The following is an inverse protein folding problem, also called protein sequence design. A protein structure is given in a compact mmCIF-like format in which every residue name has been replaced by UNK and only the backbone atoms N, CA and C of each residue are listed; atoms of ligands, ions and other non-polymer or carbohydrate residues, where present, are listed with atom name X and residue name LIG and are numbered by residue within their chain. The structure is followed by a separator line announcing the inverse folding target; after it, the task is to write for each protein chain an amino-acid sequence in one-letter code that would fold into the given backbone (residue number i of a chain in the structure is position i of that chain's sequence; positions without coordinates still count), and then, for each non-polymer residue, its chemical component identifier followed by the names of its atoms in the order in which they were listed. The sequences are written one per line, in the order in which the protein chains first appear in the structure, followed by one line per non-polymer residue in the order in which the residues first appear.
data_IF_153478222543
#
_entry.id   IF_153478222543
#
_cell.length_a   1.000
_cell.length_b   1.000
_cell.length_c   1.000
_cell.angle_alpha   90.00
_cell.angle_beta   90.00
_cell.angle_gamma   90.00
#
_symmetry.space_group_name_H-M   'P 1'
#
loop_
_entity.id
_entity.type
_entity.pdbx_description
1 polymer ?
#
# COMPACT_ATOMS: atom_id res chain seq x y z
N UNK A 1 -10.31 27.18 11.97
CA UNK A 1 -10.19 26.88 9.99
C UNK A 1 -10.70 25.94 9.82
N UNK A 2 -11.18 25.78 8.41
CA UNK A 2 -11.91 25.13 7.92
C UNK A 2 -11.52 23.53 7.85
N UNK A 3 -11.95 22.34 8.17
CA UNK A 3 -11.70 21.09 8.27
C UNK A 3 -11.42 20.69 6.62
N UNK A 4 -10.44 20.25 6.70
CA UNK A 4 -9.75 19.78 5.46
C UNK A 4 -11.04 18.27 4.61
N UNK A 5 -11.60 19.10 3.59
CA UNK A 5 -12.34 18.11 3.06
C UNK A 5 -11.91 16.97 1.78
N UNK A 6 -12.64 15.57 1.35
CA UNK A 6 -11.95 14.66 0.58
C UNK A 6 -13.07 14.33 -0.06
N UNK A 7 -12.68 14.71 -1.60
CA UNK A 7 -13.64 14.48 -2.45
C UNK A 7 -13.29 13.06 -3.25
N UNK A 8 -14.44 12.39 -4.04
CA UNK A 8 -14.05 11.21 -5.19
C UNK A 8 -13.61 11.62 -6.42
N UNK A 9 -12.86 10.55 -6.84
CA UNK A 9 -12.02 10.94 -7.91
C UNK A 9 -13.42 10.73 -9.27
N UNK A 10 -14.50 10.23 -9.18
CA UNK A 10 -15.35 9.99 -9.88
C UNK A 10 -16.43 11.77 -10.17
N UNK A 11 -16.43 12.30 -8.71
CA UNK A 11 -17.01 13.77 -8.70
C UNK A 11 -18.25 13.84 -8.60
N UNK A 12 -19.04 12.77 -8.55
CA UNK A 12 -20.47 12.81 -8.29
C UNK A 12 -20.94 12.51 -6.88
N UNK A 13 -20.30 12.11 -5.80
CA UNK A 13 -20.29 12.03 -4.75
C UNK A 13 -19.73 13.69 -3.76
N UNK A 14 -20.84 13.58 -2.79
CA UNK A 14 -20.20 14.76 -1.69
C UNK A 14 -18.73 15.05 -1.12
N UNK A 15 -18.20 16.02 -1.15
CA UNK A 15 -17.09 15.58 -0.39
C UNK A 15 -17.17 16.17 0.58
N UNK A 16 -16.20 14.91 1.68
CA UNK A 16 -16.34 14.21 3.39
C UNK A 16 -15.40 14.64 3.90
N UNK A 17 -15.63 14.62 5.68
CA UNK A 17 -14.42 14.93 6.26
C UNK A 17 -13.24 13.82 6.22
N UNK A 18 -11.97 13.37 6.48
CA UNK A 18 -11.65 11.93 6.76
C UNK A 18 -11.87 11.17 7.07
N UNK A 19 -12.92 11.10 8.88
CA UNK A 19 -13.67 10.23 9.47
C UNK A 19 -14.85 9.49 8.47
N UNK A 20 -15.52 10.22 8.10
CA UNK A 20 -16.43 9.83 7.06
C UNK A 20 -15.76 8.97 5.65
N UNK A 21 -15.02 9.23 5.31
CA UNK A 21 -13.74 8.88 3.85
C UNK A 21 -13.67 7.44 4.18
N UNK A 22 -12.90 7.61 5.19
CA UNK A 22 -11.94 6.25 6.57
C UNK A 22 -13.18 5.07 6.43
N UNK A 23 -14.42 5.57 7.07
CA UNK A 23 -15.38 4.03 7.39
C UNK A 23 -15.76 4.31 6.11
N UNK A 24 -16.10 4.80 5.58
CA UNK A 24 -16.92 4.59 3.45
C UNK A 24 -16.21 3.99 2.87
N UNK A 25 -14.76 3.83 3.40
CA UNK A 25 -13.43 2.78 2.57
C UNK A 25 -13.46 3.50 0.79
N UNK A 26 -14.48 3.49 0.34
CA UNK A 26 -15.10 4.05 -1.15
C UNK A 26 -16.05 4.94 -0.99
N UNK A 27 -16.67 5.85 -1.63
CA UNK A 27 -17.62 6.87 -2.33
C UNK A 27 -18.43 5.82 -2.85
N UNK A 28 -20.01 6.67 -2.45
CA UNK A 28 -20.55 5.95 -3.16
C UNK A 28 -20.98 5.48 -4.27
N UNK A 29 -20.31 7.07 -5.01
CA UNK A 29 -20.37 6.98 -6.91
C UNK A 29 -19.12 5.91 -7.51
N UNK A 30 -18.77 5.38 -6.49
CA UNK A 30 -17.64 3.87 -6.86
C UNK A 30 -15.96 4.51 -7.24
N UNK A 31 -16.01 5.70 -7.05
CA UNK A 31 -14.91 6.60 -6.69
C UNK A 31 -14.20 6.31 -5.78
N UNK A 32 -12.43 6.81 -5.45
CA UNK A 32 -11.89 6.96 -4.61
C UNK A 32 -11.73 8.28 -3.85
N UNK A 33 -11.80 8.34 -2.53
CA UNK A 33 -11.67 9.76 -1.92
C UNK A 33 -10.19 10.08 -2.04
N UNK A 34 -9.98 11.44 -2.19
CA UNK A 34 -8.47 11.97 -1.88
C UNK A 34 -8.90 13.54 -1.59
N UNK A 35 -7.79 14.04 -1.21
CA UNK A 35 -7.32 15.40 -0.62
C UNK A 35 -8.17 16.48 -1.80
N UNK A 36 -9.43 17.25 -1.18
CA UNK A 36 -9.56 18.51 -2.33
C UNK A 36 -8.27 19.22 -2.66
N UNK A 37 -7.28 19.62 -1.62
CA UNK A 37 -6.07 20.16 -1.54
C UNK A 37 -5.08 19.42 -0.68
N UNK A 38 -3.83 19.22 -0.78
CA UNK A 38 -2.59 19.05 -0.45
C UNK A 38 -2.37 20.10 1.06
N UNK A 39 -2.38 19.51 2.03
CA UNK A 39 -1.86 20.44 2.90
C UNK A 39 -0.49 20.94 2.66
N UNK A 40 0.46 22.16 2.74
CA UNK A 40 1.75 22.14 2.00
C UNK A 40 2.79 22.15 3.86
N UNK A 41 3.91 22.38 3.82
CA UNK A 41 4.52 21.38 4.68
C UNK A 41 5.80 23.18 4.18
N UNK A 42 6.53 24.04 5.15
CA UNK A 42 7.71 24.94 3.88
C UNK A 42 8.69 24.17 4.26
N UNK A 43 9.99 24.39 3.66
CA UNK A 43 10.72 24.07 3.80
C UNK A 43 11.80 23.95 5.31
N UNK A 44 11.52 25.33 5.75
CA UNK A 44 11.91 25.09 7.23
C UNK A 44 11.44 24.25 8.16
N UNK A 45 9.88 24.05 8.11
CA UNK A 45 9.34 22.91 8.41
C UNK A 45 9.80 21.73 8.13
N UNK A 46 9.94 21.08 6.68
CA UNK A 46 11.02 19.68 6.86
C UNK A 46 11.97 19.71 7.08
N UNK A 47 12.64 21.16 7.18
CA UNK A 47 14.14 20.54 7.49
C UNK A 47 14.00 20.61 8.99
N UNK A 48 13.08 20.54 9.94
CA UNK A 48 12.95 19.86 11.42
C UNK A 48 13.14 18.77 11.48
N UNK A 49 12.78 17.76 10.16
CA UNK A 49 12.34 16.23 10.21
C UNK A 49 13.64 15.41 10.49
N UNK A 50 15.07 15.98 10.11
CA UNK A 50 16.20 15.27 10.16
C UNK A 50 16.35 14.93 11.69
N UNK A 51 16.13 15.64 12.69
CA UNK A 51 16.08 15.35 13.81
C UNK A 51 15.16 14.54 15.09
N UNK A 52 13.93 14.15 14.28
CA UNK A 52 12.65 13.47 14.45
C UNK A 52 12.89 12.56 14.38
N UNK A 53 12.54 11.51 15.14
CA UNK A 53 12.45 9.77 14.94
C UNK A 53 10.88 9.72 14.65
N UNK A 54 10.62 8.72 13.43
CA UNK A 54 9.97 8.20 12.68
C UNK A 54 8.73 8.49 13.15
N UNK A 55 7.92 8.21 14.50
CA UNK A 55 6.57 8.34 14.60
C UNK A 55 6.47 10.26 15.18
N UNK A 56 6.79 10.67 15.38
CA UNK A 56 7.01 12.50 15.19
C UNK A 56 6.50 12.67 13.81
N UNK A 57 7.83 12.73 13.42
CA UNK A 57 7.55 13.04 11.96
C UNK A 57 5.92 12.32 11.06
N UNK A 58 5.35 11.26 11.86
CA UNK A 58 4.35 10.61 11.17
C UNK A 58 3.80 11.32 11.77
N UNK A 59 3.36 11.78 12.99
CA UNK A 59 2.47 12.81 14.12
C UNK A 59 2.55 14.14 13.33
N UNK A 60 3.36 14.90 13.10
CA UNK A 60 3.48 15.87 12.22
C UNK A 60 2.60 15.84 10.52
N UNK A 61 3.09 15.16 9.83
CA UNK A 61 2.77 14.72 8.35
C UNK A 61 1.17 14.29 8.63
N UNK A 62 1.18 13.64 9.48
CA UNK A 62 -0.56 13.15 9.79
C UNK A 62 -1.83 14.39 10.41
N UNK A 63 -1.19 14.87 11.17
CA UNK A 63 -1.67 16.20 11.84
C UNK A 63 -2.30 17.19 10.96
N UNK A 64 -2.03 17.42 9.80
CA UNK A 64 -2.45 18.23 8.56
C UNK A 64 -3.18 17.64 7.96
N UNK A 65 -3.71 16.43 8.24
CA UNK A 65 -4.79 15.49 7.41
C UNK A 65 -6.14 15.00 8.62
N UNK A 66 -5.71 15.65 10.00
CA UNK A 66 -6.62 15.26 11.32
C UNK A 66 -6.59 16.45 12.16
N UNK A 67 -6.73 17.64 11.54
CA UNK A 67 -7.26 18.38 12.35
C UNK A 67 -8.31 18.75 12.49
N UNK A 68 -8.95 18.92 13.64
CA UNK A 68 -10.05 19.35 14.09
C UNK A 68 -11.10 17.99 14.15
N UNK A 69 -10.45 16.19 13.74
CA UNK A 69 -11.48 15.28 13.68
C UNK A 69 -10.65 14.58 15.01
N UNK A 70 -9.34 14.27 14.74
CA UNK A 70 -8.23 13.50 16.40
C UNK A 70 -7.76 14.72 17.02
N UNK A 71 -7.98 15.00 18.40
CA UNK A 71 -7.31 15.34 19.43
C UNK A 71 -5.55 15.54 19.12
N UNK A 72 -4.75 16.15 19.15
CA UNK A 72 -3.17 16.30 18.73
C UNK A 72 -2.20 15.35 20.07
N UNK A 73 -2.83 15.16 21.36
CA UNK A 73 -2.06 14.22 22.13
C UNK A 73 -2.64 13.04 21.76
N UNK A 74 -4.12 12.76 21.31
CA UNK A 74 -4.76 11.06 20.98
C UNK A 74 -3.78 10.87 19.57
N UNK A 75 -3.63 12.09 18.75
CA UNK A 75 -2.70 11.34 17.62
C UNK A 75 -1.16 11.41 17.79
N UNK A 76 -0.78 11.68 18.42
CA UNK A 76 0.66 11.46 18.78
C UNK A 76 0.88 10.32 19.28
N UNK A 77 0.04 9.32 20.62
CA UNK A 77 0.18 8.35 20.95
C UNK A 77 0.02 7.68 20.11
N UNK A 78 -0.86 7.22 19.26
CA UNK A 78 -1.46 6.82 18.09
C UNK A 78 -0.03 6.23 17.29
N UNK A 79 0.80 7.66 16.98
CA UNK A 79 1.73 7.78 15.99
C UNK A 79 3.10 6.27 16.53
N UNK A 80 3.47 7.32 18.11
CA UNK A 80 4.16 6.32 18.70
C UNK A 80 3.51 4.91 19.07
N UNK A 81 2.46 4.13 19.14
CA UNK A 81 2.18 3.03 19.42
C UNK A 81 2.45 2.18 17.84
N UNK A 82 1.90 2.83 16.44
CA UNK A 82 1.77 2.41 15.24
C UNK A 82 3.12 2.32 14.47
N UNK A 83 4.21 2.68 14.87
CA UNK A 83 5.47 3.06 14.40
C UNK A 83 6.82 2.81 15.37
N UNK A 84 6.32 1.74 16.03
CA UNK A 84 7.41 1.29 17.50
C UNK A 84 8.96 0.21 16.39
N UNK A 85 8.80 0.21 15.30
CA UNK A 85 9.79 -0.96 14.72
C UNK A 85 10.55 0.11 13.98
N UNK A 86 12.02 -0.15 13.45
CA UNK A 86 12.95 0.66 12.92
C UNK A 86 12.30 1.13 11.41
N UNK A 87 13.20 2.11 10.47
CA UNK A 87 12.67 1.88 9.07
C UNK A 87 14.45 2.87 8.68
N UNK A 88 15.14 1.08 8.74
CA UNK A 88 16.66 1.38 8.22
C UNK A 88 16.58 1.82 6.97
N UNK A 89 17.80 2.52 6.12
CA UNK A 89 18.44 3.37 5.72
C UNK A 89 19.78 2.82 5.25
N UNK A 90 19.79 1.51 4.61
CA UNK A 90 21.03 0.69 3.79
C UNK A 90 21.87 1.73 2.85
N UNK A 91 23.17 1.49 2.95
CA UNK A 91 24.06 2.06 1.47
C UNK A 91 24.07 1.08 0.71
N UNK A 92 23.63 1.56 -0.39
CA UNK A 92 24.14 0.58 -1.91
C UNK A 92 25.20 1.27 -2.61
N UNK A 93 25.34 2.32 -2.83
CA UNK A 93 26.31 2.96 -3.18
C UNK A 93 26.31 4.38 -3.30
N UNK A 94 27.01 5.34 -3.28
CA UNK A 94 27.41 6.62 -3.15
C UNK A 94 25.73 7.73 -3.29
N UNK A 95 25.32 8.09 -2.45
CA UNK A 95 24.24 8.60 -2.73
C UNK A 95 22.83 7.90 -2.78
N UNK A 96 22.91 6.59 -2.94
CA UNK A 96 21.83 5.57 -3.62
C UNK A 96 21.65 4.85 -2.00
N UNK A 97 20.14 4.74 -1.94
CA UNK A 97 20.03 4.20 -0.51
C UNK A 97 18.83 2.78 -0.68
N UNK A 98 18.95 2.00 0.21
CA UNK A 98 17.84 0.83 0.29
C UNK A 98 17.01 0.95 1.41
N UNK A 99 15.87 1.53 1.11
CA UNK A 99 15.01 1.73 2.13
C UNK A 99 13.83 0.56 2.55
N UNK A 100 14.34 0.23 3.89
CA UNK A 100 13.73 -1.41 4.32
C UNK A 100 12.29 -0.73 4.93
N UNK A 101 11.22 -1.01 4.37
CA UNK A 101 9.90 -1.00 5.25
C UNK A 101 9.61 -2.32 5.33
N UNK A 102 10.33 -3.35 5.58
CA UNK A 102 9.75 -4.84 5.76
C UNK A 102 10.04 -5.06 7.86
N UNK A 103 10.61 -4.02 8.29
CA UNK A 103 10.55 -4.26 9.87
C UNK A 103 9.37 -4.25 10.81
N UNK A 104 8.31 -3.84 10.37
CA UNK A 104 6.90 -3.90 11.06
C UNK A 104 6.25 -5.62 11.42
N UNK A 105 5.16 -5.70 11.85
CA UNK A 105 4.93 -6.87 12.91
C UNK A 105 4.84 -7.97 11.63
N UNK A 106 4.08 -7.97 10.10
CA UNK A 106 4.24 -8.54 8.93
C UNK A 106 5.09 -8.62 7.83
N UNK A 107 6.27 -7.87 8.68
CA UNK A 107 7.56 -7.57 7.51
C UNK A 107 7.04 -7.30 6.34
N UNK A 108 6.35 -6.41 6.13
CA UNK A 108 6.25 -5.04 4.65
C UNK A 108 5.12 -3.94 4.93
N UNK A 109 5.73 -3.00 3.99
CA UNK A 109 5.13 -1.89 3.94
C UNK A 109 3.89 -1.55 4.64
N UNK A 110 2.80 -2.54 4.14
CA UNK A 110 1.20 -2.37 4.36
C UNK A 110 1.21 -2.26 5.88
N UNK A 111 2.34 -2.63 6.82
CA UNK A 111 1.92 -2.24 8.13
C UNK A 111 2.02 -1.01 8.68
N UNK A 112 2.57 -0.51 7.97
CA UNK A 112 2.73 1.47 7.99
C UNK A 112 1.28 1.96 8.13
N UNK A 113 0.64 1.23 7.17
CA UNK A 113 -0.63 2.23 6.93
C UNK A 113 -1.57 1.85 7.49
N UNK A 114 -1.59 -0.23 7.74
CA UNK A 114 -2.54 -0.91 8.63
C UNK A 114 -2.66 -0.52 10.12
N UNK A 115 -1.74 -0.49 10.37
CA UNK A 115 -1.68 0.15 11.81
C UNK A 115 -1.87 1.32 12.33
N UNK A 116 -1.77 2.18 11.75
CA UNK A 116 -2.62 4.03 11.98
C UNK A 116 -3.92 3.02 11.47
N UNK A 117 -4.23 2.92 10.45
CA UNK A 117 -5.90 2.90 9.73
C UNK A 117 -6.37 2.24 11.11
N UNK A 118 -5.99 0.68 11.82
CA UNK A 118 -6.67 0.31 12.90
C UNK A 118 -6.86 1.13 13.95
N UNK A 119 -6.10 2.01 14.26
CA UNK A 119 -5.94 3.05 15.43
C UNK A 119 -7.28 3.77 14.98
N UNK A 120 -7.05 4.41 14.17
CA UNK A 120 -8.27 5.42 13.59
C UNK A 120 -9.52 5.16 13.56
N UNK A 121 -9.69 3.35 13.00
CA UNK A 121 -10.96 2.76 13.40
C UNK A 121 -11.67 2.65 14.43
N UNK A 122 -10.75 1.83 15.42
CA UNK A 122 -10.64 1.49 16.68
C UNK A 122 -11.67 2.63 17.83
N UNK A 123 -10.54 3.78 17.77
CA UNK A 123 -11.00 5.26 18.20
C UNK A 123 -12.81 5.47 17.36
N UNK A 124 -12.94 6.28 15.75
CA UNK A 124 -13.72 6.03 15.66
C UNK A 124 -14.97 5.10 15.95
N UNK A 125 -14.93 4.16 15.59
CA UNK A 125 -15.81 2.85 16.04
C UNK A 125 -16.21 3.44 17.46
N UNK A 126 -15.79 3.42 18.43
CA UNK A 126 -15.78 3.47 20.38
C UNK A 126 -16.52 5.08 20.46
N UNK A 127 -16.46 6.01 19.87
CA UNK A 127 -16.58 7.20 20.00
C UNK A 127 -18.53 6.96 19.41
N UNK A 128 -18.60 6.32 18.29
CA UNK A 128 -19.81 5.75 17.38
C UNK A 128 -20.86 5.21 18.22
N UNK A 129 -20.10 4.21 19.25
CA UNK A 129 -20.24 2.98 19.86
C UNK A 129 -21.39 2.05 18.28
N UNK A 130 -20.56 1.92 17.56
CA UNK A 130 -20.70 1.26 16.19
C UNK A 130 -19.63 -0.41 16.43
N UNK A 131 -20.07 -1.21 15.24
CA UNK A 131 -19.23 -2.23 14.78
C UNK A 131 -19.15 -2.03 13.40
N UNK A 132 -18.20 -2.72 13.06
CA UNK A 132 -17.96 -2.69 11.14
C UNK A 132 -17.15 -4.02 11.01
N UNK A 133 -17.47 -4.68 10.10
CA UNK A 133 -16.56 -5.28 8.95
C UNK A 133 -15.61 -5.19 8.29
N UNK A 134 -14.53 -5.50 8.54
CA UNK A 134 -13.26 -5.46 7.32
C UNK A 134 -13.35 -6.01 6.63
N UNK A 135 -13.82 -6.42 5.10
CA UNK A 135 -13.64 -7.46 4.13
C UNK A 135 -12.20 -7.13 3.13
N UNK A 136 -12.12 -7.84 3.19
CA UNK A 136 -10.50 -7.42 2.62
C UNK A 136 -10.45 -9.16 1.63
N UNK A 137 -9.80 -9.09 -0.07
CA UNK A 137 -9.14 -9.66 -0.59
C UNK A 137 -7.59 -9.56 -0.55
N UNK A 138 -6.99 -10.72 -0.97
CA UNK A 138 -5.52 -10.19 -0.88
C UNK A 138 -4.58 -11.50 -1.65
N UNK A 139 -3.34 -11.45 -1.89
CA UNK A 139 -2.73 -12.08 -3.13
C UNK A 139 -1.14 -12.45 -1.53
N UNK A 140 -1.79 -12.29 -0.24
CA UNK A 140 -0.67 -12.00 1.22
C UNK A 140 -0.29 -11.29 1.50
N UNK A 141 0.01 -10.19 1.53
CA UNK A 141 0.79 -9.48 2.25
C UNK A 141 0.06 -8.60 2.83
N UNK A 142 -1.26 -8.05 2.13
CA UNK A 142 -2.16 -7.17 2.42
C UNK A 142 -2.95 -7.65 3.26
N UNK A 143 -3.46 -9.22 3.34
CA UNK A 143 -4.06 -9.61 4.31
C UNK A 143 -3.39 -9.79 5.32
N UNK A 144 -2.46 -10.15 5.76
CA UNK A 144 -1.85 -10.45 6.61
C UNK A 144 -1.57 -8.64 7.73
N UNK A 145 -0.87 -8.12 6.88
CA UNK A 145 -0.74 -6.36 7.49
C UNK A 145 -2.19 -6.33 8.09
N UNK A 146 -3.14 -6.57 7.48
CA UNK A 146 -5.06 -5.86 7.95
C UNK A 146 -5.09 -6.94 8.85
N UNK A 147 -4.81 -8.45 9.21
CA UNK A 147 -5.24 -9.22 9.75
C UNK A 147 -4.75 -8.66 11.26
N UNK A 148 -3.09 -8.85 11.07
CA UNK A 148 -2.75 -8.01 12.68
C UNK A 148 -2.96 -6.75 12.93
N UNK A 149 -3.04 -5.92 11.95
CA UNK A 149 -3.44 -4.44 12.58
C UNK A 149 -4.68 -4.63 12.88
N UNK A 150 -5.52 -5.02 12.55
CA UNK A 150 -6.77 -5.00 13.37
C UNK A 150 -7.61 -6.36 14.27
N UNK A 151 -6.52 -7.60 14.59
CA UNK A 151 -6.62 -7.90 15.48
C UNK A 151 -6.77 -7.60 16.62
N UNK A 152 -7.89 -7.89 17.70
CA UNK A 152 -7.80 -7.72 19.29
C UNK A 152 -9.12 -6.38 18.75
N UNK A 153 -8.96 -5.59 18.21
CA UNK A 153 -9.59 -3.84 17.75
C UNK A 153 -11.04 -4.00 18.14
N UNK A 154 -11.64 -3.08 19.26
CA UNK A 154 -12.62 -3.51 19.70
C UNK A 154 -13.71 -2.88 18.01
N UNK A 155 -14.74 -3.71 18.72
CA UNK A 155 -16.17 -3.34 17.44
C UNK A 155 -15.73 -3.74 15.81
N UNK A 156 -14.51 -4.17 15.95
CA UNK A 156 -14.03 -4.22 14.52
C UNK A 156 -13.86 -5.80 14.18
N UNK A 157 -14.97 -6.39 13.20
CA UNK A 157 -14.52 -8.55 12.77
C UNK A 157 -13.51 -8.24 11.27
N UNK A 158 -12.66 -8.92 11.23
CA UNK A 158 -12.14 -8.87 10.40
C UNK A 158 -12.31 -10.45 9.29
N UNK A 159 -12.53 -9.72 7.85
CA UNK A 159 -12.13 -11.39 6.99
C UNK A 159 -11.16 -11.28 5.95
N UNK A 160 -10.60 -12.29 5.92
CA UNK A 160 -9.63 -12.22 4.77
C UNK A 160 -10.12 -13.35 3.75
N UNK A 161 -10.31 -13.12 2.55
CA UNK A 161 -10.15 -14.03 1.17
C UNK A 161 -8.62 -14.25 0.48
N UNK A 162 -8.29 -15.11 0.56
CA UNK A 162 -6.94 -15.32 -0.41
C UNK A 162 -7.15 -16.49 -1.18
N UNK A 163 -6.47 -16.75 -2.54
CA UNK A 163 -6.30 -17.88 -3.07
C UNK A 163 -5.48 -18.89 -2.51
N UNK A 164 -6.27 -20.07 -2.40
CA UNK A 164 -5.46 -21.36 -1.64
C UNK A 164 -4.01 -21.77 -1.98
N UNK A 165 -3.69 -21.52 -3.47
CA UNK A 165 -2.69 -22.03 -4.08
C UNK A 165 -1.75 -20.96 -4.56
N UNK A 166 -1.87 -19.23 -4.51
CA UNK A 166 -1.21 -18.58 -5.16
C UNK A 166 -0.48 -17.40 -3.68
N UNK A 167 -0.65 -18.14 -2.26
CA UNK A 167 0.23 -17.30 -1.89
C UNK A 167 1.19 -18.17 -0.97
N UNK A 168 2.57 -17.92 -0.29
CA UNK A 168 3.33 -18.81 0.18
C UNK A 168 3.00 -19.27 1.47
N UNK A 169 3.59 -20.40 1.87
CA UNK A 169 3.64 -20.72 3.80
C UNK A 169 3.72 -19.43 4.18
N UNK A 170 4.16 -18.85 3.82
CA UNK A 170 5.11 -17.71 5.35
C UNK A 170 3.76 -16.14 5.44
N UNK A 171 3.31 -15.97 4.12
CA UNK A 171 2.48 -14.74 4.05
C UNK A 171 1.56 -15.50 4.76
N UNK A 172 1.18 -17.07 4.37
CA UNK A 172 -0.58 -17.88 4.48
C UNK A 172 -0.43 -17.23 6.64
N UNK A 173 0.58 -18.28 7.00
CA UNK A 173 0.83 -17.88 8.18
C UNK A 173 0.68 -17.01 8.94
N UNK A 174 1.16 -15.68 8.55
CA UNK A 174 0.92 -14.71 9.03
C UNK A 174 -0.26 -13.83 9.03
N UNK A 175 -1.31 -14.74 8.32
CA UNK A 175 -2.98 -14.66 8.63
C UNK A 175 -3.92 -15.10 9.05
N UNK A 176 -3.66 -16.39 9.03
CA UNK A 176 -4.40 -17.69 9.22
C UNK A 176 -4.27 -17.98 10.69
N UNK A 177 -2.85 -17.34 11.79
CA UNK A 177 -2.65 -18.48 12.95
C UNK A 177 -3.56 -16.84 14.07
N UNK A 178 -3.77 -16.24 13.17
CA UNK A 178 -4.73 -15.07 14.42
C UNK A 178 -6.23 -15.89 14.91
N UNK A 179 -6.61 -15.44 15.58
CA UNK A 179 -8.16 -15.83 16.05
C UNK A 179 -9.03 -14.61 16.49
N UNK A 180 -9.64 -14.82 17.60
CA UNK A 180 -10.76 -13.64 18.17
C UNK A 180 -11.95 -13.34 16.77
N UNK A 181 -11.45 -12.42 17.03
CA UNK A 181 -12.16 -10.90 15.51
C UNK A 181 -11.99 -11.22 14.55
N UNK A 182 -10.72 -12.13 13.98
CA UNK A 182 -10.29 -12.26 12.49
C UNK A 182 -10.91 -13.48 12.11
N UNK A 183 -11.24 -13.83 10.61
CA UNK A 183 -11.51 -15.24 9.89
C UNK A 183 -10.88 -15.21 8.69
N UNK A 184 -9.94 -15.76 8.21
CA UNK A 184 -9.52 -16.32 7.20
C UNK A 184 -10.25 -17.22 6.19
N UNK A 185 -10.54 -17.04 5.07
CA UNK A 185 -11.03 -18.03 3.88
C UNK A 185 -10.14 -18.42 2.91
N UNK A 186 -9.91 -19.47 2.39
CA UNK A 186 -8.72 -19.85 1.65
C UNK A 186 -9.92 -20.03 0.68
N UNK A 187 -9.63 -19.67 -0.84
CA UNK A 187 -10.61 -19.59 -2.10
C UNK A 187 -10.35 -20.77 -3.17
N UNK A 188 -10.42 -21.63 -3.38
CA UNK A 188 -10.27 -22.41 -4.29
C UNK A 188 -10.28 -21.74 -6.07
N UNK A 189 -9.54 -20.81 -6.37
CA UNK A 189 -9.27 -19.91 -7.30
C UNK A 189 -8.38 -18.76 -6.91
N UNK A 190 -8.66 -17.62 -8.46
CA UNK A 190 -7.29 -16.81 -8.05
C UNK A 190 -8.01 -15.37 -7.37
N UNK A 191 -6.71 -14.37 -7.32
CA UNK A 191 -6.78 -13.85 -6.79
C UNK A 191 -7.98 -12.23 -7.11
N UNK A 192 -7.84 -12.46 -8.60
CA UNK A 192 -9.37 -11.87 -8.98
C UNK A 192 -10.57 -12.71 -8.53
N UNK A 193 -10.57 -13.67 -8.46
CA UNK A 193 -12.00 -14.44 -7.85
C UNK A 193 -12.49 -13.60 -6.48
N UNK A 194 -11.24 -13.39 -5.28
CA UNK A 194 -11.24 -13.41 -4.35
C UNK A 194 -11.67 -11.56 -4.43
N UNK A 195 -11.15 -10.92 -5.40
CA UNK A 195 -11.56 -9.69 -5.49
C UNK A 195 -13.13 -9.58 -6.28
N UNK A 196 -13.31 -10.37 -6.84
CA UNK A 196 -14.56 -10.25 -7.62
C UNK A 196 -15.95 -10.37 -6.76
N UNK A 197 -15.71 -11.41 -5.98
CA UNK A 197 -16.50 -11.95 -4.34
C UNK A 197 -16.60 -10.78 -3.41
N UNK A 198 -15.84 -10.33 -2.94
CA UNK A 198 -15.55 -9.36 -2.11
C UNK A 198 -16.26 -7.52 -2.81
N UNK A 199 -16.18 -7.43 -4.06
CA UNK A 199 -16.34 -6.13 -4.98
C UNK A 199 -18.20 -6.45 -4.62
N UNK A 200 -18.75 -7.92 -5.04
CA UNK A 200 -19.65 -8.06 -5.06
C UNK A 200 -20.70 -7.83 -3.89
N UNK A 201 -19.87 -8.69 -2.68
CA UNK A 201 -20.60 -8.33 -1.45
C UNK A 201 -20.78 -7.31 -0.53
N UNK A 202 -19.90 -5.81 -1.07
CA UNK A 202 -20.44 -4.79 -1.14
C UNK A 202 -21.64 -3.86 -2.10
N UNK A 203 -21.72 -4.77 -3.05
CA UNK A 203 -22.94 -4.39 -3.75
C UNK A 203 -24.10 -5.10 -3.31
N UNK A 204 -23.96 -5.86 -2.69
CA UNK A 204 -25.06 -7.15 -2.11
C UNK A 204 -26.46 -6.26 -1.60
N UNK A 205 -27.58 -6.28 -1.92
CA UNK A 205 -28.89 -5.91 -1.06
C UNK A 205 -29.28 -6.47 -0.05
N UNK A 206 -29.25 -8.04 0.12
CA UNK A 206 -28.92 -8.81 1.09
C UNK A 206 -28.26 -8.51 2.38
N UNK A 207 -26.89 -8.00 1.90
CA UNK A 207 -25.59 -7.91 3.65
C UNK A 207 -26.03 -6.41 3.51
N UNK A 208 -27.08 -5.49 3.44
CA UNK A 208 -26.89 -3.80 3.52
C UNK A 208 -26.94 -3.66 5.12
N UNK A 209 -27.35 -4.62 5.71
CA UNK A 209 -27.83 -4.90 7.22
C UNK A 209 -26.04 -4.85 8.38
N UNK A 210 -25.44 -5.18 7.12
CA UNK A 210 -23.93 -5.13 7.73
C UNK A 210 -23.03 -4.59 7.17
N UNK A 211 -22.25 -3.41 8.25
CA UNK A 211 -21.58 -2.25 8.20
C UNK A 211 -20.14 -3.13 7.43
N UNK A 212 -20.08 -2.76 6.84
CA UNK A 212 -19.00 -3.34 5.68
C UNK A 212 -17.94 -2.11 5.61
N UNK A 213 -16.87 -1.97 5.10
CA UNK A 213 -15.60 -1.37 5.15
C UNK A 213 -14.63 -2.86 4.62
N UNK A 214 -13.52 -1.46 3.72
CA UNK A 214 -12.42 -2.29 3.26
C UNK A 214 -10.98 -1.45 3.77
N UNK A 215 -10.57 -2.32 3.99
CA UNK A 215 -8.64 -2.21 4.56
C UNK A 215 -8.04 -2.33 3.15
N UNK A 216 -8.11 -2.47 1.90
CA UNK A 216 -7.86 -2.36 0.47
C UNK A 216 -6.67 -1.04 0.52
N UNK A 217 -6.16 -0.88 -0.55
CA UNK A 217 -5.67 0.26 -0.96
C UNK A 217 -6.33 1.55 -1.56
N UNK A 218 -7.42 1.29 -1.85
CA UNK A 218 -8.59 1.72 -2.64
C UNK A 218 -8.81 2.61 -0.89
N UNK A 219 -8.99 2.45 0.35
CA UNK A 219 -9.67 3.39 1.53
C UNK A 219 -7.70 4.13 1.29
N UNK A 220 -8.44 5.18 1.71
CA UNK A 220 -7.78 6.40 1.72
C UNK A 220 -6.92 6.44 3.18
N UNK A 221 -7.25 5.88 4.18
CA UNK A 221 -6.33 5.24 5.06
C UNK A 221 -5.28 4.18 5.19
N UNK A 222 -4.96 3.87 3.93
CA UNK A 222 -3.92 3.21 3.53
C UNK A 222 -2.88 4.00 2.77
N UNK A 223 -3.38 5.15 2.45
CA UNK A 223 -2.81 5.86 1.57
C UNK A 223 -1.92 6.99 2.20
N UNK A 224 -2.63 7.22 3.36
CA UNK A 224 -2.10 8.48 3.77
C UNK A 224 -0.79 8.33 4.58
N UNK A 225 -1.23 7.30 5.66
CA UNK A 225 0.11 7.00 6.56
C UNK A 225 1.91 6.60 5.74
N UNK A 226 1.11 6.44 4.02
CA UNK A 226 2.54 6.04 3.32
C UNK A 226 2.97 6.95 2.68
N UNK A 227 2.65 8.57 2.75
CA UNK A 227 3.37 9.72 2.72
C UNK A 227 4.66 10.00 3.45
N UNK A 228 4.19 9.40 4.79
CA UNK A 228 5.17 9.38 6.17
C UNK A 228 6.48 9.10 5.71
N UNK A 229 7.12 7.83 5.43
CA UNK A 229 8.14 7.41 5.72
C UNK A 229 8.70 7.91 4.09
N UNK A 230 8.38 8.72 2.84
CA UNK A 230 9.01 9.56 2.28
C UNK A 230 9.23 10.76 2.63
N UNK A 231 8.80 11.31 3.37
CA UNK A 231 9.44 12.80 4.12
C UNK A 231 10.54 12.03 5.36
N UNK A 232 10.47 11.12 5.72
CA UNK A 232 11.28 10.22 6.38
C UNK A 232 12.40 10.35 6.00
N UNK A 233 12.58 9.27 4.56
CA UNK A 233 13.79 8.96 4.08
C UNK A 233 14.74 10.26 3.37
N UNK A 234 13.49 10.96 2.76
CA UNK A 234 14.66 12.40 2.01
C UNK A 234 14.78 13.22 3.70
N UNK A 235 14.40 13.18 4.88
CA UNK A 235 14.91 13.89 5.77
C UNK A 235 16.62 13.56 6.64
N UNK A 236 16.71 11.94 6.17
CA UNK A 236 17.69 11.36 6.24
C UNK A 236 19.00 11.35 5.10
N UNK A 237 18.38 11.34 4.24
CA UNK A 237 19.23 11.03 3.02
C UNK A 237 19.64 12.61 1.69
N UNK A 238 18.70 13.63 2.57
CA UNK A 238 18.72 15.11 1.65
C UNK A 238 19.04 15.65 2.75
N UNK A 239 19.50 17.14 2.27
CA UNK A 239 19.52 18.54 2.45
C UNK A 239 17.87 18.87 2.51
N UNK A 240 17.26 20.08 3.24
CA UNK A 240 15.84 20.02 3.00
C UNK A 240 15.04 20.82 1.98
N UNK A 241 15.97 21.46 1.24
CA UNK A 241 15.56 21.60 -0.24
C UNK A 241 15.99 21.11 -1.66
N UNK A 242 16.74 19.78 -1.28
CA UNK A 242 17.23 18.98 -1.98
C UNK A 242 16.90 17.80 -2.55
N UNK A 243 16.48 17.91 -3.65
CA UNK A 243 15.56 16.90 -4.06
C UNK A 243 15.48 15.48 -4.56
N UNK A 244 14.69 14.92 -3.66
CA UNK A 244 15.19 13.14 -4.06
C UNK A 244 14.56 12.05 -4.64
N UNK A 245 15.68 11.17 -5.86
CA UNK A 245 14.74 10.51 -6.49
C UNK A 245 14.08 9.17 -5.62
N UNK A 246 12.97 8.68 -5.79
CA UNK A 246 12.20 7.53 -5.13
C UNK A 246 12.19 6.42 -6.23
N UNK A 247 12.64 5.51 -6.44
CA UNK A 247 12.15 4.21 -7.01
C UNK A 247 11.64 3.17 -5.90
N UNK A 248 10.10 2.71 -7.09
CA UNK A 248 8.80 1.90 -5.66
C UNK A 248 8.19 1.22 -7.07
N UNK A 249 8.37 -0.01 -6.32
CA UNK A 249 7.82 -1.15 -7.14
C UNK A 249 6.44 -1.02 -6.94
N UNK A 250 5.45 -1.05 -8.04
CA UNK A 250 4.02 -0.49 -8.33
C UNK A 250 3.45 -1.67 -9.11
N UNK A 251 2.66 -1.97 -7.95
CA UNK A 251 1.16 -2.65 -8.50
C UNK A 251 0.02 -1.90 -8.27
N UNK A 252 -0.55 -1.74 -7.53
CA UNK A 252 -1.91 -0.99 -6.84
C UNK A 252 -1.56 0.54 -6.74
N UNK A 253 -0.35 0.93 -6.72
CA UNK A 253 0.32 2.41 -6.98
C UNK A 253 -0.23 3.14 -5.48
N UNK A 254 -0.34 2.23 -4.19
CA UNK A 254 -0.54 2.80 -3.22
C UNK A 254 0.60 3.32 -2.68
N UNK A 255 1.34 2.94 -2.64
CA UNK A 255 2.91 2.99 -2.03
C UNK A 255 3.53 4.50 -2.97
N UNK A 256 3.26 4.34 -4.12
CA UNK A 256 3.49 5.23 -4.83
C UNK A 256 2.98 7.12 -4.77
N UNK A 257 1.60 6.88 -4.91
CA UNK A 257 0.60 7.60 -4.37
C UNK A 257 1.13 8.18 -2.77
N UNK A 258 1.34 7.11 -2.00
CA UNK A 258 2.49 8.32 -0.76
C UNK A 258 3.33 9.34 -1.29
N UNK A 259 4.65 8.64 -2.30
CA UNK A 259 5.64 9.50 -2.66
C UNK A 259 4.43 10.79 -3.58
N UNK A 260 3.77 10.87 -4.07
CA UNK A 260 2.87 11.91 -4.62
C UNK A 260 2.69 12.53 -3.95
N UNK A 261 1.73 12.03 -2.59
CA UNK A 261 0.81 12.93 -1.42
C UNK A 261 2.27 14.01 -0.60
N UNK A 262 3.18 13.31 -1.04
CA UNK A 262 4.48 13.72 0.09
C UNK A 262 5.12 15.34 -0.90
N UNK A 263 5.30 14.85 -2.20
CA UNK A 263 5.42 15.56 -3.22
C UNK A 263 4.36 16.80 -3.47
N UNK A 264 3.38 16.48 -2.74
CA UNK A 264 2.08 16.92 -3.31
C UNK A 264 2.02 18.20 -1.91
N UNK A 265 2.63 17.62 -0.62
CA UNK A 265 2.59 18.56 1.00
C UNK A 265 4.03 19.27 0.82
N UNK A 266 5.01 19.34 -0.07
CA UNK A 266 6.27 19.94 -0.58
C UNK A 266 7.31 19.18 -0.63
N UNK A 267 7.13 18.06 -0.50
CA UNK A 267 8.50 16.87 -0.06
C UNK A 267 9.06 17.39 -1.88
N UNK A 268 10.58 17.99 -1.59
CA UNK A 268 11.51 18.11 -2.77
C UNK A 268 11.57 16.99 -3.55
N UNK A 269 11.10 16.58 -4.90
CA UNK A 269 10.70 14.93 -5.10
C UNK A 269 11.12 15.68 -7.10
N UNK A 270 12.72 15.17 -6.85
CA UNK A 270 13.01 15.25 -8.52
C UNK A 270 12.49 14.19 -9.62
N UNK A 271 12.44 13.14 -9.13
CA UNK A 271 11.80 11.88 -9.79
C UNK A 271 10.86 10.97 -9.19
N UNK A 272 9.87 9.78 -9.54
CA UNK A 272 9.33 9.04 -9.05
C UNK A 272 9.73 8.09 -9.76
N UNK A 273 10.08 6.63 -10.04
CA UNK A 273 10.55 6.14 -10.83
C UNK A 273 9.40 4.86 -10.59
N UNK A 274 8.68 4.83 -11.26
CA UNK A 274 7.29 3.78 -11.12
C UNK A 274 7.60 2.71 -12.00
N UNK A 275 8.24 1.81 -10.94
CA UNK A 275 8.78 0.64 -11.70
C UNK A 275 8.24 -0.65 -11.69
N UNK A 276 7.29 -1.12 -12.52
CA UNK A 276 5.99 -2.07 -12.72
C UNK A 276 6.73 -3.83 -13.36
N UNK A 277 5.60 -4.91 -12.81
CA UNK A 277 6.19 -6.35 -13.65
C UNK A 277 5.26 -6.02 -14.66
N UNK A 278 5.48 -7.20 -15.72
CA UNK A 278 4.80 -7.62 -16.78
C UNK A 278 3.17 -6.81 -16.71
N UNK A 279 2.89 -6.60 -15.58
CA UNK A 279 1.43 -5.77 -15.77
C UNK A 279 1.82 -4.49 -15.84
N UNK A 280 2.05 -4.12 -17.23
CA UNK A 280 2.40 -3.00 -17.72
C UNK A 280 1.97 -1.84 -18.43
N UNK A 281 0.34 -1.95 -17.95
CA UNK A 281 -0.74 -1.03 -18.59
C UNK A 281 -0.32 0.51 -17.86
N UNK A 282 0.39 0.90 -17.16
CA UNK A 282 0.60 2.36 -17.08
C UNK A 282 2.11 2.71 -18.02
N UNK A 283 3.07 2.39 -17.60
CA UNK A 283 4.07 2.28 -18.83
C UNK A 283 3.69 2.68 -20.20
N UNK A 284 2.87 1.85 -20.21
CA UNK A 284 2.18 2.30 -22.23
C UNK A 284 1.35 3.48 -22.18
N UNK A 285 0.36 3.26 -20.74
CA UNK A 285 -0.34 4.72 -20.65
C UNK A 285 0.53 6.24 -20.97
N UNK A 286 1.39 5.55 -19.69
CA UNK A 286 2.17 7.13 -19.88
C UNK A 286 2.95 7.27 -20.95
N UNK A 287 3.84 6.44 -21.90
CA UNK A 287 3.97 6.94 -23.12
C UNK A 287 3.20 6.97 -24.30
N UNK A 288 1.78 6.58 -24.25
CA UNK A 288 0.89 7.16 -25.57
C UNK A 288 -0.64 7.70 -25.02
N UNK A 289 -0.77 8.07 -23.96
CA UNK A 289 -2.29 8.78 -23.36
C UNK A 289 -3.02 7.65 -23.66
N UNK A 290 -2.93 6.48 -24.02
CA UNK A 290 -3.69 5.19 -24.07
C UNK A 290 -3.79 4.34 -23.13
N UNK A 291 -5.18 4.24 -21.93
CA UNK A 291 -4.92 3.56 -21.29
C UNK A 291 -5.65 2.17 -21.48
N UNK A 292 -5.05 0.96 -21.54
CA UNK A 292 -5.65 -0.21 -21.46
C UNK A 292 -5.50 -0.90 -20.17
N UNK A 293 -6.27 -1.60 -19.46
CA UNK A 293 -6.25 -2.52 -18.73
C UNK A 293 -5.48 -4.04 -18.85
N UNK A 294 -5.13 -5.11 -17.84
CA UNK A 294 -4.48 -5.82 -18.68
C UNK A 294 -5.73 -6.82 -18.09
N UNK A 295 -6.44 -7.58 -18.69
CA UNK A 295 -7.04 -9.02 -18.02
C UNK A 295 -7.38 -10.22 -18.73
N UNK A 296 -6.80 -11.45 -17.91
CA UNK A 296 -6.43 -11.80 -16.56
C UNK A 296 -5.39 -10.57 -16.34
N UNK A 297 -4.82 -10.52 -15.46
CA UNK A 297 -3.72 -10.28 -15.01
C UNK A 297 -2.85 -11.65 -15.20
N UNK A 298 -1.17 -10.94 -15.42
CA UNK A 298 -0.23 -11.65 -15.81
C UNK A 298 0.50 -12.05 -14.40
N UNK A 299 1.18 -13.42 -14.24
CA UNK A 299 1.78 -14.03 -13.16
C UNK A 299 3.27 -13.45 -13.68
N UNK A 300 3.33 -13.10 -12.22
CA UNK A 300 5.40 -12.61 -12.23
C UNK A 300 6.07 -12.91 -10.47
N UNK A 301 6.83 -13.01 -10.68
CA UNK A 301 8.21 -13.07 -9.32
C UNK A 301 7.22 -12.42 -8.14
N UNK A 302 7.24 -11.36 -8.70
CA UNK A 302 6.78 -10.08 -7.96
C UNK A 302 5.11 -10.11 -7.59
N UNK A 303 4.90 -11.40 -6.78
CA UNK A 303 3.01 -11.29 -7.17
C UNK A 303 2.18 -10.12 -6.41
N UNK A 304 2.95 -9.42 -5.58
CA UNK A 304 1.95 -8.59 -5.12
C UNK A 304 1.73 -7.59 -5.98
N UNK A 305 2.43 -7.75 -7.07
CA UNK A 305 2.44 -6.75 -8.07
C UNK A 305 1.47 -7.07 -9.60
N UNK A 306 1.38 -8.28 -9.53
CA UNK A 306 0.26 -8.53 -10.23
C UNK A 306 -1.01 -8.15 -10.34
N UNK A 307 -1.15 -7.12 -10.89
CA UNK A 307 -2.12 -6.18 -11.29
C UNK A 307 -2.21 -5.58 -11.96
N UNK A 308 -3.39 -6.07 -13.48
CA UNK A 308 -4.04 -5.65 -14.53
C UNK A 308 -4.87 -4.27 -14.99
N UNK A 309 -5.08 -4.06 -13.31
CA UNK A 309 -5.77 -2.45 -13.12
C UNK A 309 -5.42 -2.09 -12.00
N UNK A 310 -4.67 -1.38 -11.78
CA UNK A 310 -3.89 -0.28 -10.58
C UNK A 310 -5.14 0.34 -10.28
N UNK A 311 -5.68 0.20 -9.11
CA UNK A 311 -7.04 1.09 -8.53
C UNK A 311 -6.57 2.65 -8.26
N UNK A 312 -5.32 2.83 -7.54
CA UNK A 312 -5.06 3.97 -7.34
C UNK A 312 -4.82 5.22 -8.81
N UNK A 313 -4.22 4.60 -9.84
CA UNK A 313 -4.38 4.90 -10.90
C UNK A 313 -5.30 6.49 -11.29
N UNK A 314 -6.52 5.92 -10.92
CA UNK A 314 -7.72 7.13 -11.05
C UNK A 314 -7.27 8.39 -10.15
N UNK A 315 -6.80 8.22 -8.77
CA UNK A 315 -5.97 9.20 -8.26
C UNK A 315 -5.15 9.82 -8.79
N UNK A 316 -3.89 8.89 -9.17
CA UNK A 316 -3.09 10.03 -10.21
C UNK A 316 -3.34 10.93 -11.17
N UNK A 317 -4.11 10.00 -12.16
CA UNK A 317 -5.09 10.76 -12.86
C UNK A 317 -5.56 11.61 -12.15
N UNK A 318 -6.22 12.13 -11.22
CA UNK A 318 -6.78 13.19 -10.87
C UNK A 318 -6.08 14.33 -10.23
N UNK A 319 -4.91 13.54 -9.61
CA UNK A 319 -3.86 14.90 -9.27
C UNK A 319 -3.31 15.72 -10.57
N UNK A 320 -2.83 15.17 -11.84
CA UNK A 320 -2.66 15.52 -12.79
C UNK A 320 -4.12 16.68 -13.92
N UNK A 321 -4.98 16.49 -12.96
CA UNK A 321 -6.62 17.34 -13.53
C UNK A 321 -6.88 16.85 -14.41
N UNK A 322 -7.08 14.91 -14.57
CA UNK A 322 -7.66 14.04 -14.97
C UNK A 322 -9.07 13.75 -14.36
N UNK A 323 -9.76 12.67 -15.26
CA UNK A 323 -10.77 11.92 -14.14
C UNK A 323 -10.59 10.23 -15.05
N UNK A 324 -10.59 9.46 -14.66
CA UNK A 324 -10.41 7.92 -14.72
C UNK A 324 -11.20 7.34 -13.82
N UNK A 325 -12.65 6.81 -14.22
CA UNK A 325 -13.37 5.61 -13.61
C UNK A 325 -13.05 4.24 -12.54
N UNK A 326 -13.28 3.44 -12.09
CA UNK A 326 -13.47 2.48 -11.04
C UNK A 326 -13.06 1.30 -12.51
N UNK A 327 -13.73 1.75 -14.00
CA UNK A 327 -13.57 0.44 -14.96
C UNK A 327 -12.28 1.01 -15.33
N UNK A 328 -11.12 1.53 -15.70
CA UNK A 328 -10.61 2.42 -16.50
C UNK A 328 -10.51 3.40 -17.76
N UNK A 329 -12.08 3.85 -17.67
CA UNK A 329 -12.31 4.39 -18.57
C UNK A 329 -11.99 5.96 -17.90
N UNK A 330 -10.97 6.87 -18.97
CA UNK A 330 -10.76 7.90 -18.81
C UNK A 330 -11.81 9.13 -19.59
N UNK A 331 -12.30 9.75 -18.88
CA UNK A 331 -13.23 10.72 -19.21
C UNK A 331 -13.18 11.94 -19.45
N UNK A 332 -11.53 12.05 -18.73
CA UNK A 332 -10.87 13.23 -18.76
C UNK A 332 -9.10 13.19 -18.71
N UNK A 333 -8.91 13.12 -19.74
CA UNK A 333 -6.94 12.91 -19.99
C UNK A 333 -6.52 13.96 -18.97
N UNK A 334 -5.40 13.55 -18.01
CA UNK A 334 -4.22 14.22 -17.23
C UNK A 334 -3.43 15.12 -17.90
N UNK A 335 -2.87 15.96 -17.51
CA UNK A 335 -1.59 16.40 -17.74
C UNK A 335 -0.53 15.38 -18.19
N UNK A 336 -0.53 14.84 -18.99
CA UNK A 336 0.44 13.89 -19.46
C UNK A 336 2.02 14.72 -19.52
N UNK A 337 2.60 15.86 -19.97
CA UNK A 337 3.21 16.51 -19.80
C UNK A 337 4.14 16.80 -18.97
N UNK A 338 3.02 17.50 -17.67
CA UNK A 338 3.68 17.33 -15.76
C UNK A 338 3.93 15.75 -15.23
N UNK A 339 3.05 15.16 -15.85
CA UNK A 339 3.11 13.64 -15.10
C UNK A 339 4.59 13.05 -15.88
N UNK A 340 4.72 13.08 -16.85
CA UNK A 340 6.69 12.08 -17.56
C UNK A 340 7.24 13.28 -16.66
N UNK A 341 7.35 14.37 -16.40
CA UNK A 341 8.01 15.34 -15.87
C UNK A 341 8.73 14.69 -14.80
N UNK A 342 7.49 14.53 -13.97
CA UNK A 342 7.50 13.67 -12.94
C UNK A 342 7.91 12.43 -12.36
N UNK A 343 7.11 11.89 -13.26
CA UNK A 343 7.06 10.46 -13.12
C UNK A 343 7.87 9.77 -14.39
N UNK A 344 9.02 9.13 -14.40
CA UNK A 344 9.24 7.68 -15.25
C UNK A 344 8.70 6.45 -14.65
N UNK A 345 8.25 5.87 -15.89
CA UNK A 345 7.78 4.36 -15.89
C UNK A 345 9.05 3.28 -16.80
N UNK A 346 8.78 1.92 -15.98
CA UNK A 346 9.22 0.93 -17.23
C UNK A 346 8.89 -0.47 -16.57
N UNK A 347 8.96 -1.15 -17.49
CA UNK A 347 7.99 -2.48 -17.05
C UNK A 347 9.72 -3.80 -17.10
N UNK A 348 9.50 -4.63 -15.82
CA UNK A 348 10.64 -5.42 -15.67
C UNK A 348 10.49 -7.39 -15.69
N UNK A 349 10.44 -7.92 -16.94
CA UNK A 349 10.58 -9.61 -16.61
C UNK A 349 11.21 -9.69 -15.38
N UNK A 350 10.90 -11.08 -15.15
CA UNK A 350 10.94 -12.05 -14.53
C UNK A 350 12.45 -12.28 -14.30
N UNK A 351 13.11 -12.44 -15.89
CA UNK A 351 14.40 -12.76 -15.63
C UNK A 351 15.33 -11.41 -14.92
N UNK A 352 14.98 -10.30 -15.37
CA UNK A 352 15.81 -8.49 -14.83
C UNK A 352 15.41 -8.90 -13.53
N UNK A 353 14.55 -9.39 -12.62
CA UNK A 353 13.94 -9.20 -11.49
C UNK A 353 14.86 -10.61 -10.99
N UNK A 354 14.80 -11.17 -11.28
CA UNK A 354 16.26 -12.26 -10.78
C UNK A 354 18.16 -11.60 -10.84
N UNK A 355 17.70 -11.04 -12.07
CA UNK A 355 19.17 -10.56 -12.55
C UNK A 355 19.61 -9.38 -11.29
N UNK A 356 18.17 -8.63 -10.96
CA UNK A 356 18.55 -7.66 -9.88
C UNK A 356 18.78 -7.92 -8.72
N UNK A 357 18.19 -8.73 -8.15
CA UNK A 357 18.44 -9.55 -6.48
C UNK A 357 19.87 -10.08 -6.43
N UNK A 358 20.34 -10.93 -7.76
CA UNK A 358 21.69 -11.62 -8.28
C UNK A 358 22.66 -10.24 -8.08
N UNK A 359 22.61 -8.85 -8.73
CA UNK A 359 23.40 -7.78 -9.12
C UNK A 359 23.51 -7.34 -7.44
N UNK A 360 22.53 -6.83 -6.81
CA UNK A 360 22.75 -6.51 -5.55
C UNK A 360 23.24 -7.22 -4.60
N UNK A 361 23.18 -8.47 -4.71
CA UNK A 361 23.79 -9.42 -3.77
C UNK A 361 25.34 -9.47 -3.89
N UNK A 362 26.07 -9.42 -5.05
CA UNK A 362 27.16 -9.83 -5.47
C UNK A 362 27.82 -8.72 -4.89
N UNK A 363 27.50 -7.58 -5.40
CA UNK A 363 28.16 -6.02 -5.78
C UNK A 363 28.02 -5.62 -3.86
N UNK A 364 27.39 -5.57 -3.23
CA UNK A 364 26.27 -4.91 -2.30
C UNK A 364 26.48 -5.99 -1.25
N UNK A 365 26.00 -6.69 -1.13
CA UNK A 365 25.91 -7.82 -0.31
C UNK A 365 24.65 -7.21 0.62
N UNK A 366 23.80 -6.82 -0.17
CA UNK A 366 22.27 -6.57 0.37
C UNK A 366 21.31 -7.22 -0.25
N UNK A 367 20.28 -7.93 -0.03
CA UNK A 367 19.54 -9.17 -0.28
C UNK A 367 18.11 -8.00 -0.44
N UNK A 368 17.50 -8.42 -1.75
CA UNK A 368 16.23 -7.91 -2.63
C UNK A 368 15.43 -9.28 -2.48
N UNK A 369 14.18 -8.65 -2.22
CA UNK A 369 12.80 -9.68 -2.44
C UNK A 369 12.59 -9.51 -4.20
N UNK A 370 11.53 -9.78 -4.54
CA UNK A 370 11.45 -9.50 -6.00
C UNK A 370 10.87 -8.44 -6.46
N UNK A 371 9.74 -7.65 -5.25
CA UNK A 371 9.35 -6.11 -5.60
C UNK A 371 10.65 -5.31 -5.59
N UNK A 372 11.39 -5.52 -4.73
CA UNK A 372 12.18 -4.89 -4.63
C UNK A 372 13.77 -4.49 -5.58
N UNK A 373 13.90 -5.81 -6.27
CA UNK A 373 14.42 -5.95 -7.07
C UNK A 373 13.64 -5.20 -8.67
N UNK A 374 12.39 -5.03 -8.61
CA UNK A 374 11.72 -4.61 -9.68
C UNK A 374 11.98 -2.78 -9.65
N UNK A 375 12.10 -2.29 -8.61
CA UNK A 375 12.44 -1.24 -7.88
C UNK A 375 13.90 -0.61 -8.55
N UNK A 376 14.66 -1.77 -7.83
CA UNK A 376 16.58 -1.91 -8.56
C UNK A 376 16.23 -1.41 -10.13
N UNK A 377 15.67 -2.25 -10.59
CA UNK A 377 16.05 -2.58 -12.48
C UNK A 377 15.13 -1.62 -12.56
N UNK A 378 14.26 -0.73 -12.06
CA UNK A 378 13.67 0.63 -12.98
C UNK A 378 14.70 1.51 -12.41
N UNK A 379 14.91 1.45 -10.95
CA UNK A 379 16.41 2.52 -11.19
C UNK A 379 17.31 2.86 -12.09
N UNK A 380 17.45 1.36 -12.32
CA UNK A 380 18.72 1.15 -13.40
C UNK A 380 18.43 1.64 -14.72
N UNK A 381 17.10 1.43 -15.25
CA UNK A 381 16.07 2.08 -16.75
C UNK A 381 16.30 3.66 -16.77
N UNK A 382 16.10 4.21 -15.86
CA UNK A 382 15.88 5.97 -15.52
C UNK A 382 17.28 6.12 -15.89
N UNK A 383 18.10 5.90 -15.02
CA UNK A 383 19.33 6.42 -14.79
C UNK A 383 20.51 5.95 -15.97
N UNK A 384 19.72 5.08 -16.95
CA UNK A 384 19.94 5.11 -18.43
C UNK A 384 20.16 6.20 -19.29
N UNK A 385 18.67 7.02 -19.09
CA UNK A 385 18.54 7.88 -20.04
C UNK A 385 17.99 9.13 -19.40
N UNK A 386 18.26 9.13 -17.62
CA UNK A 386 18.18 10.72 -17.30
C UNK A 386 19.29 11.06 -15.88
N UNK A 387 20.36 11.42 -15.96
CA UNK A 387 21.30 11.23 -14.77
C UNK A 387 20.95 11.56 -13.66
N UNK A 388 21.34 10.48 -12.43
CA UNK A 388 21.18 11.13 -10.97
C UNK A 388 21.75 12.54 -10.89
N UNK A 389 22.92 13.00 -11.21
CA UNK A 389 23.47 13.85 -10.85
C UNK A 389 24.12 13.80 -9.47
N UNK A 390 24.23 14.92 -8.71
CA UNK A 390 24.17 14.91 -6.89
C UNK A 390 22.81 14.65 -6.17
N UNK A 391 21.88 14.26 -6.78
CA UNK A 391 20.53 13.89 -6.46
C UNK A 391 20.89 12.83 -5.42
N UNK A 392 20.38 12.27 -4.53
CA UNK A 392 20.12 11.29 -3.75
C UNK A 392 18.71 10.60 -3.69
N UNK A 393 19.12 9.09 -3.87
CA UNK A 393 18.06 7.97 -4.26
C UNK A 393 17.85 6.82 -3.41
N UNK A 394 16.54 6.88 -3.38
CA UNK A 394 15.70 5.89 -2.41
C UNK A 394 15.51 5.01 -2.98
N UNK A 395 15.99 3.54 -2.98
CA UNK A 395 14.89 2.11 -3.70
C UNK A 395 13.85 1.86 -2.61
N UNK A 396 13.20 1.39 -2.91
CA UNK A 396 12.20 0.90 -1.89
C UNK A 396 11.91 -0.69 -1.91
N UNK A 397 12.37 -1.36 -0.40
CA UNK A 397 12.42 -2.54 -0.34
C UNK A 397 10.93 -2.47 0.52
N UNK A 398 10.24 -3.40 0.15
CA UNK A 398 8.84 -3.30 0.63
C UNK A 398 8.15 -4.80 1.78
N UNK A 399 9.35 -5.74 1.20
CA UNK A 399 8.84 -6.93 1.76
C UNK A 399 9.84 -7.54 1.71
N UNK A 400 10.36 -8.35 3.09
CA UNK A 400 11.15 -9.43 3.95
C UNK A 400 11.55 -10.10 2.99
N UNK A 401 12.93 -10.35 2.38
CA UNK A 401 13.46 -11.86 1.39
C UNK A 401 12.96 -12.96 1.92
N UNK A 402 12.45 -13.22 3.16
CA UNK A 402 11.68 -14.73 3.69
C UNK A 402 10.42 -14.62 3.44
N UNK A 403 9.80 -14.28 3.11
CA UNK A 403 8.85 -14.50 2.46
C UNK A 403 8.42 -15.15 0.92
N UNK A 404 10.07 -14.75 0.38
CA UNK A 404 10.00 -15.63 -0.97
C UNK A 404 11.16 -16.62 -0.99
N UNK A 405 11.28 -17.55 0.11
CA UNK A 405 12.21 -18.29 0.43
C UNK A 405 12.89 -18.85 -0.74
N UNK A 406 11.68 -19.60 -1.80
CA UNK A 406 11.80 -20.27 -3.02
C UNK A 406 12.54 -19.66 -4.10
N UNK A 407 12.04 -18.41 -4.35
CA UNK A 407 12.72 -17.12 -5.68
C UNK A 407 13.88 -17.05 -5.29
N UNK A 408 13.70 -16.65 -3.46
CA UNK A 408 15.64 -15.75 -3.25
C UNK A 408 16.50 -17.46 -2.97
N UNK A 409 16.17 -18.08 -2.80
CA UNK A 409 17.23 -19.55 -2.76
C UNK A 409 17.48 -19.93 -3.62
N UNK A 410 17.04 -19.84 -5.34
CA UNK A 410 17.02 -20.31 -6.39
C UNK A 410 18.15 -19.15 -7.10
N UNK A 411 18.62 -17.73 -6.53
CA UNK A 411 19.14 -16.95 -6.89
C UNK A 411 20.62 -17.01 -6.08
N UNK A 412 20.38 -16.60 -4.82
CA UNK A 412 21.75 -16.59 -4.11
C UNK A 412 21.94 -17.93 -3.63
N UNK A 413 21.68 -18.91 -3.47
CA UNK A 413 22.15 -20.39 -3.42
C UNK A 413 21.88 -20.52 -1.83
N UNK A 414 20.74 -19.93 -0.95
CA UNK A 414 20.46 -20.11 0.64
C UNK A 414 19.39 -19.42 0.78
N UNK A 415 18.62 -20.08 1.42
CA UNK A 415 17.27 -19.47 2.48
C UNK A 415 17.44 -18.86 3.24
N UNK A 416 16.61 -17.65 2.91
CA UNK A 416 16.93 -16.19 4.08
C UNK A 416 16.59 -16.51 5.32
N UNK A 417 16.84 -15.61 5.84
CA UNK A 417 17.07 -15.75 7.56
C UNK A 417 15.61 -15.56 7.90
N UNK A 418 14.37 -16.37 8.71
CA UNK A 418 13.23 -15.82 8.81
C UNK A 418 13.61 -14.36 9.85
N UNK A 419 12.92 -13.24 9.87
CA UNK A 419 13.59 -12.41 11.02
C UNK A 419 12.23 -12.65 12.19
N UNK A 420 12.64 -12.04 13.42
CA UNK A 420 11.84 -12.35 15.01
C UNK A 420 10.44 -11.37 14.99
N UNK A 421 9.86 -10.93 14.19
CA UNK A 421 8.91 -10.40 13.66
C UNK A 421 7.85 -11.43 12.93
N UNK A 422 8.40 -12.52 12.29
CA UNK A 422 7.94 -13.04 11.45
C UNK A 422 7.56 -14.65 12.44
N UNK A 423 8.64 -15.00 12.98
CA UNK A 423 9.18 -16.51 13.71
C UNK A 423 7.78 -16.56 14.84
N UNK A 424 6.94 -16.42 15.24
CA UNK A 424 6.01 -15.86 16.45
C UNK A 424 5.08 -16.64 15.33
N UNK A 425 4.38 -16.04 14.22
CA UNK A 425 3.25 -16.89 13.60
C UNK A 425 3.53 -17.75 13.06
N UNK A 426 4.75 -17.75 12.67
CA UNK A 426 5.15 -19.35 12.15
C UNK A 426 5.19 -20.15 12.55
N UNK A 427 5.21 -20.08 13.83
CA UNK A 427 5.27 -21.71 15.05
C UNK A 427 3.59 -21.92 15.62
N UNK A 428 2.87 -20.90 14.90
CA UNK A 428 1.48 -21.36 15.99
C UNK A 428 0.88 -22.07 14.53
N UNK A 429 -0.49 -22.57 14.86
CA UNK A 429 -1.51 -23.68 14.18
C UNK A 429 -2.25 -22.68 13.56
N UNK A 430 -2.20 -22.80 12.18
CA UNK A 430 -3.36 -22.73 10.99
C UNK A 430 -4.64 -22.34 11.68
N UNK A 431 -5.34 -21.73 11.08
CA UNK A 431 -6.94 -21.58 11.40
C UNK A 431 -7.65 -20.61 10.31
N UNK A 432 -8.21 -21.55 9.50
CA UNK A 432 -8.66 -20.84 8.74
C UNK A 432 -10.06 -21.83 7.49
N UNK A 433 -10.80 -21.60 7.24
CA UNK A 433 -11.95 -21.66 6.63
C UNK A 433 -11.58 -21.86 5.06
N UNK A 434 -12.05 -22.90 3.97
CA UNK A 434 -11.77 -23.52 2.51
C UNK A 434 -12.61 -22.87 1.79
N UNK A 435 -13.26 -22.61 0.80
CA UNK A 435 -14.44 -22.79 0.13
C UNK A 435 -14.21 -22.90 -1.64
N UNK A 436 -14.88 -22.94 -2.39
CA UNK A 436 -14.99 -22.77 -3.74
C UNK A 436 -15.06 -21.41 -4.16
N UNK A 437 -14.54 -21.08 -5.40
CA UNK A 437 -14.82 -19.33 -5.88
C UNK A 437 -16.29 -19.43 -6.17
N UNK A 438 -17.19 -19.37 -5.36
CA UNK A 438 -18.63 -19.00 -5.16
C UNK A 438 -19.46 -18.31 -4.34
N UNK A 439 -19.79 -16.85 -5.14
CA UNK A 439 -20.18 -16.14 -4.26
C UNK A 439 -21.37 -16.06 -2.91
N UNK A 440 -22.67 -17.53 -3.44
CA UNK A 440 -23.41 -17.42 -2.49
C UNK A 440 -23.00 -18.56 -1.69
N UNK A 441 -22.27 -19.30 -1.33
CA UNK A 441 -22.10 -19.61 -0.53
C UNK A 441 -20.60 -18.92 0.17
N UNK A 442 -20.35 -18.06 -0.32
CA UNK A 442 -19.66 -16.71 0.52
C UNK A 442 -20.54 -16.20 1.42
N UNK A 443 -21.48 -15.50 0.91
CA UNK A 443 -22.74 -15.13 1.43
C UNK A 443 -23.54 -15.43 2.63
N UNK A 444 -23.62 -16.99 2.01
CA UNK A 444 -24.38 -17.46 3.39
C UNK A 444 -22.92 -17.52 4.39
N UNK A 445 -22.04 -17.90 4.16
CA UNK A 445 -20.75 -17.28 5.05
C UNK A 445 -20.91 -15.77 6.08
N UNK A 446 -21.25 -15.08 5.19
CA UNK A 446 -21.11 -13.97 5.55
C UNK A 446 -22.32 -13.35 6.62
N UNK A 447 -23.80 -14.01 6.10
CA UNK A 447 -25.05 -13.70 6.98
C UNK A 447 -24.88 -14.42 8.65
N UNK A 448 -23.83 -15.90 8.17
CA UNK A 448 -23.86 -16.71 9.34
C UNK A 448 -22.43 -16.13 10.51
N UNK A 449 -21.96 -15.21 9.95
CA UNK A 449 -20.99 -14.44 11.09
C UNK A 449 -21.63 -13.12 11.67
N UNK A 450 -23.09 -12.92 10.94
CA UNK A 450 -23.82 -12.16 11.44
C UNK A 450 -24.85 -12.13 11.62
N UNK A 451 -25.75 -13.05 12.53
CA UNK A 451 -27.21 -12.95 12.52
C UNK A 451 -27.79 -12.28 12.98
N UNK A 452 -29.31 -12.08 12.16
CA UNK A 452 -29.72 -10.94 12.25
C UNK A 452 -30.42 -11.19 13.76
N UNK A 453 -29.98 -10.44 14.86
CA UNK A 453 -30.91 -10.69 16.44
C UNK A 453 -32.36 -10.35 15.84
#
# INVERSE_FOLDING_TARGET
MSTLLFRSTNGQSPAVNLRAALLAGQAPDRGLYFPETFPKFTPDEIATFARLPYHEIAFRVLSKFTEGIIPRDVLAAMCHEAYNFPVPLEIIHVRVFLMRLDQGPTASFKDFAAQMMARMFGRFLREDNRRLTILTATSGDTGAAVAHAFHKIPGVRVIVLFPADEVSESQRKLMTTLKDNVRTVAIDGKFDDCQAMVKRAFADPALTHIPLSSANSINIGRLLPQSVYYFYAASRVAQADEPVVFSIPSGNFGDMMGAVVAREMGLPVKKIVAAVNDNDAFPKFLATGHYEKISPSRNSLSNAMNVGHPSNLARLVAVYGGQMDETGKINKLPDLAAMRRDIFSTSISDERTVAGVREVWDNFQLLLEPHGSVAWQGFQDWTAVEPLGNSPAVIIETANPAKFPVEVQKVVGWEPDVPNNMLASLKLPEDFDRMAADYEKFRTYLLKQHPTT
#
